data_IF_271400067822
#
_entry.id   IF_271400067822
#
_cell.length_a   1.000
_cell.length_b   1.000
_cell.length_c   1.000
_cell.angle_alpha   90.00
_cell.angle_beta   90.00
_cell.angle_gamma   90.00
#
_symmetry.space_group_name_H-M   'P 1'
#
loop_
_entity.id
_entity.type
_entity.pdbx_description
1 polymer ?
#
# COMPACT_ATOMS: atom_id res chain seq x y z
N UNK A 1 13.40 -28.89 21.83
CA UNK A 1 12.42 -28.04 21.33
C UNK A 1 11.26 -28.63 20.11
N UNK A 2 10.03 -28.12 20.66
CA UNK A 2 9.01 -28.05 19.57
C UNK A 2 7.89 -27.95 20.25
N UNK A 3 6.94 -26.69 20.77
CA UNK A 3 5.53 -26.49 20.24
C UNK A 3 6.22 -25.12 19.08
N UNK A 4 5.39 -25.13 18.09
CA UNK A 4 5.40 -24.36 16.99
C UNK A 4 5.02 -23.06 17.54
N UNK A 5 5.29 -21.92 16.84
CA UNK A 5 4.66 -20.71 17.09
C UNK A 5 3.61 -20.10 18.45
N UNK A 6 4.30 -20.13 19.58
CA UNK A 6 3.18 -19.08 20.81
C UNK A 6 3.14 -18.14 19.78
N UNK A 7 1.27 -17.98 19.31
CA UNK A 7 0.89 -17.20 18.65
C UNK A 7 1.31 -15.89 19.16
N UNK A 8 2.26 -14.98 18.41
CA UNK A 8 2.82 -13.68 18.40
C UNK A 8 1.75 -13.20 19.35
N UNK A 9 2.00 -12.66 20.94
CA UNK A 9 1.49 -12.48 21.64
C UNK A 9 0.50 -11.19 20.88
N UNK A 10 -0.91 -11.36 21.12
CA UNK A 10 -1.32 -10.08 20.60
C UNK A 10 -1.42 -8.92 21.74
N UNK A 11 -1.38 -7.77 20.93
CA UNK A 11 -1.30 -6.37 21.52
C UNK A 11 -2.32 -6.68 22.46
N UNK A 12 -3.32 -6.94 21.89
CA UNK A 12 -4.90 -7.10 22.06
C UNK A 12 -4.94 -7.29 23.96
N UNK A 13 -3.75 -8.52 24.51
CA UNK A 13 -3.50 -8.98 25.88
C UNK A 13 -2.69 -7.75 26.64
N UNK A 14 -2.88 -7.72 27.74
CA UNK A 14 -2.88 -6.56 28.60
C UNK A 14 -1.39 -6.29 29.23
N UNK A 15 -0.68 -7.92 28.81
CA UNK A 15 0.97 -7.69 29.18
C UNK A 15 1.54 -7.61 28.22
N UNK A 16 1.44 -7.42 26.96
CA UNK A 16 1.72 -7.46 25.66
C UNK A 16 2.72 -6.13 25.27
N UNK A 17 4.13 -6.40 25.25
CA UNK A 17 4.63 -5.07 24.82
C UNK A 17 5.00 -5.76 22.99
N UNK A 18 5.01 -4.36 22.64
CA UNK A 18 5.97 -4.05 21.36
C UNK A 18 6.89 -5.38 21.09
N UNK A 19 7.83 -5.23 21.82
CA UNK A 19 9.15 -6.10 21.52
C UNK A 19 8.72 -7.86 21.27
N UNK A 20 7.69 -8.14 22.68
CA UNK A 20 7.05 -9.70 22.54
C UNK A 20 6.65 -10.09 21.31
N UNK A 21 5.97 -8.85 20.41
CA UNK A 21 5.00 -9.30 19.28
C UNK A 21 6.40 -9.65 18.38
N UNK A 22 7.53 -8.96 18.15
CA UNK A 22 8.32 -9.74 17.20
C UNK A 22 9.60 -10.81 17.97
N UNK A 23 9.23 -11.05 18.87
CA UNK A 23 9.98 -11.87 19.66
C UNK A 23 9.96 -13.59 19.24
N UNK A 24 8.99 -13.94 17.96
CA UNK A 24 8.83 -14.72 17.27
C UNK A 24 8.85 -14.74 15.69
N UNK A 25 9.43 -15.85 14.99
CA UNK A 25 9.54 -16.16 13.58
C UNK A 25 8.67 -15.10 12.84
N UNK A 26 7.49 -15.42 13.35
CA UNK A 26 6.16 -14.98 12.50
C UNK A 26 6.12 -13.33 12.45
N UNK A 27 6.19 -13.08 13.75
CA UNK A 27 5.84 -11.60 14.15
C UNK A 27 7.14 -11.05 13.41
N UNK A 28 8.39 -11.07 13.48
CA UNK A 28 9.63 -10.76 12.85
C UNK A 28 9.11 -10.93 11.08
N UNK A 29 8.73 -11.66 10.68
CA UNK A 29 8.53 -11.59 9.16
C UNK A 29 7.19 -11.01 8.53
N UNK A 30 6.69 -11.11 9.55
CA UNK A 30 5.09 -10.01 9.46
C UNK A 30 5.66 -8.35 9.22
N UNK A 31 6.44 -8.18 10.33
CA UNK A 31 6.96 -7.07 10.35
C UNK A 31 7.91 -6.72 9.45
N UNK A 32 8.50 -7.39 8.67
CA UNK A 32 9.76 -6.97 7.55
C UNK A 32 8.67 -7.50 5.91
N UNK A 33 7.91 -8.17 6.15
CA UNK A 33 7.05 -7.82 4.88
C UNK A 33 5.85 -6.82 4.81
N UNK A 34 5.51 -6.80 5.85
CA UNK A 34 4.79 -4.91 6.11
C UNK A 34 5.30 -4.15 5.46
N UNK A 35 6.33 -3.73 6.29
CA UNK A 35 7.36 -2.46 5.97
C UNK A 35 8.14 -2.67 4.43
N UNK A 36 8.44 -3.67 3.96
CA UNK A 36 9.13 -3.93 2.50
C UNK A 36 7.56 -3.60 1.39
N UNK A 37 6.67 -4.61 2.10
CA UNK A 37 5.57 -4.31 0.74
C UNK A 37 5.15 -2.55 0.72
N UNK A 38 5.09 -1.44 2.14
CA UNK A 38 4.76 -0.59 1.95
C UNK A 38 5.72 0.31 1.41
N UNK A 39 7.09 0.16 1.28
CA UNK A 39 7.92 0.56 0.74
C UNK A 39 8.09 0.46 -1.03
N UNK A 40 7.46 -0.93 -1.33
CA UNK A 40 7.29 -1.31 -2.18
C UNK A 40 6.15 -0.75 -3.05
N UNK A 41 4.71 -0.55 -2.36
CA UNK A 41 3.75 0.18 -2.42
C UNK A 41 3.92 1.48 -3.57
N UNK A 42 4.41 2.55 -2.44
CA UNK A 42 5.04 3.67 -2.61
C UNK A 42 5.84 4.18 -3.72
N UNK A 43 6.57 3.15 -4.21
CA UNK A 43 7.35 3.13 -5.25
C UNK A 43 6.78 2.84 -6.35
N UNK A 44 5.64 1.67 -6.31
CA UNK A 44 4.64 1.36 -7.59
C UNK A 44 3.65 2.25 -8.05
N UNK A 45 3.47 3.47 -6.90
CA UNK A 45 2.27 4.29 -7.49
C UNK A 45 3.34 5.47 -8.47
N UNK A 46 4.30 5.89 -7.87
CA UNK A 46 5.08 6.55 -9.05
C UNK A 46 5.41 6.02 -10.33
N UNK A 47 5.73 4.76 -10.45
CA UNK A 47 6.14 4.07 -11.36
C UNK A 47 4.74 4.60 -12.62
N UNK A 48 3.51 4.04 -11.87
CA UNK A 48 2.27 3.73 -12.30
C UNK A 48 1.88 5.22 -13.21
N UNK A 49 2.44 6.06 -12.20
CA UNK A 49 1.97 7.60 -12.63
C UNK A 49 3.42 8.29 -13.86
N UNK A 50 4.13 7.87 -13.95
CA UNK A 50 5.17 7.83 -14.53
C UNK A 50 5.01 7.02 -16.08
N UNK A 51 4.22 5.82 -16.08
CA UNK A 51 4.07 5.08 -16.77
C UNK A 51 2.33 5.63 -17.78
N UNK A 52 1.42 5.95 -16.68
CA UNK A 52 0.48 6.49 -17.08
C UNK A 52 0.70 8.47 -17.84
N UNK A 53 1.70 8.63 -17.78
CA UNK A 53 2.15 9.82 -18.46
C UNK A 53 2.54 9.84 -19.98
N UNK A 54 3.06 8.77 -20.27
CA UNK A 54 3.56 8.12 -21.78
C UNK A 54 2.36 7.81 -22.67
N UNK A 55 1.42 7.38 -21.94
CA UNK A 55 -0.24 6.95 -22.99
C UNK A 55 -0.98 8.24 -22.96
N UNK A 56 -1.27 8.94 -24.27
CA UNK A 56 -1.91 10.06 -24.58
C UNK A 56 -3.72 9.83 -23.65
N UNK A 57 -4.25 8.44 -24.07
CA UNK A 57 -5.47 8.40 -23.04
C UNK A 57 -5.35 8.44 -21.27
N UNK A 58 -4.21 7.86 -21.21
CA UNK A 58 -3.89 7.76 -19.44
C UNK A 58 -3.53 8.92 -18.56
N UNK A 59 -2.88 10.03 -19.61
CA UNK A 59 -2.65 11.53 -19.47
C UNK A 59 -3.33 12.38 -18.17
N UNK A 60 -4.52 12.13 -18.28
CA UNK A 60 -6.15 12.50 -17.14
C UNK A 60 -6.01 11.93 -16.31
N UNK A 61 -5.28 10.33 -16.08
CA UNK A 61 -5.45 9.64 -15.08
C UNK A 61 -4.09 9.94 -14.38
N UNK A 62 -3.00 10.65 -15.04
CA UNK A 62 -1.40 10.40 -13.98
C UNK A 62 -1.55 11.30 -12.85
N UNK A 63 -2.29 12.94 -12.87
CA UNK A 63 -2.63 13.40 -11.82
C UNK A 63 -3.20 12.93 -10.72
N UNK A 64 -4.20 12.29 -10.62
CA UNK A 64 -4.83 11.45 -9.84
C UNK A 64 -4.36 10.68 -9.30
N UNK A 65 -3.45 9.56 -10.44
CA UNK A 65 -2.54 8.61 -9.90
C UNK A 65 -1.35 8.92 -8.73
N UNK A 66 -0.67 10.38 -9.33
CA UNK A 66 0.36 11.17 -8.02
C UNK A 66 -0.35 11.40 -6.73
N UNK A 67 -1.29 11.69 -7.09
CA UNK A 67 -1.93 12.50 -5.80
C UNK A 67 -2.59 11.90 -4.89
N UNK A 68 -2.91 10.11 -5.41
CA UNK A 68 -3.23 8.95 -4.11
C UNK A 68 -1.95 8.67 -3.97
N UNK A 69 -0.52 8.24 -4.74
CA UNK A 69 0.49 8.02 -3.81
C UNK A 69 0.86 8.52 -3.03
N UNK A 70 0.74 10.34 -3.67
CA UNK A 70 1.18 11.37 -2.34
C UNK A 70 0.44 11.56 -1.16
N UNK A 71 -1.00 10.99 -1.09
CA UNK A 71 -1.53 10.87 0.30
C UNK A 71 -1.34 9.47 0.79
N UNK A 72 -1.26 8.60 0.28
CA UNK A 72 -0.90 7.49 0.67
C UNK A 72 0.58 7.56 1.81
N UNK A 73 1.80 8.18 0.96
CA UNK A 73 2.61 8.44 1.20
C UNK A 73 2.75 9.70 2.59
N UNK A 74 2.06 10.68 2.75
CA UNK A 74 1.56 11.36 3.82
C UNK A 74 0.93 10.83 4.97
N UNK A 75 0.13 9.50 4.87
CA UNK A 75 -0.68 9.06 5.07
C UNK A 75 0.16 7.80 6.08
N UNK A 76 0.99 6.87 5.28
CA UNK A 76 2.01 6.49 6.05
C UNK A 76 2.89 7.27 6.86
N UNK A 77 3.31 8.14 6.86
CA UNK A 77 4.12 8.98 7.51
C UNK A 77 3.27 9.34 8.91
N UNK A 78 1.92 9.88 8.52
CA UNK A 78 1.33 9.94 10.18
C UNK A 78 1.32 9.24 11.00
N UNK A 79 1.32 7.29 10.60
CA UNK A 79 1.34 6.50 11.35
C UNK A 79 2.17 6.75 12.43
N UNK A 80 3.45 7.17 11.67
CA UNK A 80 4.32 6.74 13.21
C UNK A 80 4.31 7.49 14.36
N UNK A 81 3.71 8.37 14.99
CA UNK A 81 3.16 8.58 16.05
C UNK A 81 2.45 7.66 16.71
N UNK A 82 1.29 7.05 16.20
CA UNK A 82 0.11 6.15 16.53
C UNK A 82 0.82 4.92 16.79
N UNK A 83 2.14 4.56 16.94
CA UNK A 83 3.09 3.47 17.23
C UNK A 83 3.23 3.59 18.79
N UNK A 84 3.31 4.95 18.94
CA UNK A 84 3.85 4.87 20.40
C UNK A 84 2.30 4.57 21.09
N UNK A 85 1.24 4.41 20.83
CA UNK A 85 -0.03 4.19 21.54
C UNK A 85 -0.65 2.71 21.28
N UNK A 86 0.33 2.02 20.29
CA UNK A 86 -0.11 0.61 20.07
C UNK A 86 -1.00 0.66 18.89
N UNK A 87 -1.21 1.31 18.12
CA UNK A 87 -2.56 1.54 17.01
C UNK A 87 -1.85 1.42 15.50
N UNK A 88 -0.41 1.21 15.29
CA UNK A 88 -0.03 1.27 14.54
C UNK A 88 -0.15 0.47 12.69
N UNK A 89 -0.71 -0.96 13.79
CA UNK A 89 -1.16 -2.22 13.05
C UNK A 89 -2.43 -2.19 12.31
N UNK A 90 -3.12 -1.52 13.35
CA UNK A 90 -4.78 -0.86 12.69
C UNK A 90 -4.63 0.18 11.79
N UNK A 91 -3.82 0.88 11.55
CA UNK A 91 -3.38 2.29 11.14
C UNK A 91 -2.81 1.67 9.52
N UNK A 92 -2.02 0.88 9.67
CA UNK A 92 -1.64 0.26 8.57
C UNK A 92 -2.18 -0.50 7.23
N UNK A 93 -3.25 -1.02 8.56
CA UNK A 93 -4.01 -2.16 7.92
C UNK A 93 -5.65 -0.81 7.08
N UNK A 94 -5.46 -0.09 7.66
CA UNK A 94 -6.80 0.67 6.95
C UNK A 94 -6.01 1.55 5.79
N UNK A 95 -4.73 2.00 5.52
CA UNK A 95 -3.99 3.07 4.85
C UNK A 95 -3.49 1.32 3.69
N UNK A 96 -3.73 -0.05 3.72
CA UNK A 96 -3.78 -0.82 2.92
C UNK A 96 -5.00 -1.13 2.29
N UNK A 97 -6.11 -0.80 3.34
CA UNK A 97 -7.32 -0.80 2.17
C UNK A 97 -7.71 0.59 1.70
N UNK A 98 -7.71 1.40 1.50
CA UNK A 98 -7.73 2.80 1.34
C UNK A 98 -6.92 2.55 0.07
N UNK A 99 -5.88 2.21 0.07
CA UNK A 99 -4.52 1.94 -0.85
C UNK A 99 -5.12 1.21 -2.30
N UNK A 100 -5.65 -0.51 -1.81
CA UNK A 100 -6.10 -0.78 -2.61
C UNK A 100 -7.58 -0.98 -3.03
N UNK A 101 -8.31 -0.18 -2.43
CA UNK A 101 -9.87 0.51 -3.27
C UNK A 101 -9.00 1.87 -3.78
N UNK A 102 -8.30 2.79 -3.98
CA UNK A 102 -7.86 3.54 -4.78
C UNK A 102 -7.29 3.17 -6.25
N UNK A 103 -6.33 1.93 -6.10
CA UNK A 103 -5.63 1.01 -7.16
C UNK A 103 -7.04 0.51 -8.60
N UNK A 104 -7.87 0.30 -6.95
CA UNK A 104 -9.13 -0.45 -7.66
C UNK A 104 -10.12 0.41 -8.81
N UNK A 105 -10.41 1.63 -8.04
CA UNK A 105 -10.46 2.48 -9.13
C UNK A 105 -9.74 3.39 -9.48
N UNK A 106 -8.72 3.18 -10.27
CA UNK A 106 -7.92 3.46 -11.03
C UNK A 106 -8.03 2.64 -12.13
N UNK A 107 -7.81 0.93 -11.67
CA UNK A 107 -7.91 0.45 -12.74
C UNK A 107 -9.58 0.04 -13.77
N UNK A 108 -10.60 0.28 -12.54
CA UNK A 108 -11.65 0.46 -12.91
C UNK A 108 -12.03 1.76 -14.38
N UNK A 109 -11.34 2.77 -13.72
CA UNK A 109 -11.18 3.89 -14.81
C UNK A 109 -10.36 3.96 -16.06
N UNK A 110 -9.18 3.04 -15.90
CA UNK A 110 -8.58 2.59 -16.99
C UNK A 110 -9.90 2.00 -18.12
N UNK A 111 -10.06 0.49 -17.51
CA UNK A 111 -11.02 -0.32 -18.59
C UNK A 111 -12.31 0.70 -19.03
N UNK A 112 -12.65 2.14 -18.51
CA UNK A 112 -13.58 2.69 -19.49
C UNK A 112 -12.89 3.74 -20.39
N UNK A 113 -11.79 3.98 -20.36
CA UNK A 113 -11.29 4.56 -21.70
C UNK A 113 -10.94 4.22 -23.09
N UNK A 114 -11.57 4.78 -23.86
CA UNK A 114 -11.93 4.56 -25.27
C UNK A 114 -10.45 3.37 -25.51
N UNK A 115 -10.88 2.78 -26.39
CA UNK A 115 -9.74 1.66 -27.18
C UNK A 115 -8.73 2.75 -27.60
N UNK A 116 -7.34 2.91 -27.75
CA UNK A 116 -6.48 3.72 -29.32
C UNK A 116 -7.29 3.19 -30.34
N UNK A 117 -7.44 4.69 -31.36
CA UNK A 117 -7.94 3.68 -32.17
C UNK A 117 -6.42 3.93 -33.46
N UNK A 118 -6.81 2.66 -33.76
CA UNK A 118 -5.65 2.26 -34.79
C UNK A 118 -5.38 3.53 -35.48
N UNK A 119 -4.02 4.16 -35.78
CA UNK A 119 -4.16 5.17 -36.60
C UNK A 119 -4.57 4.90 -38.17
N UNK A 120 -5.83 5.73 -38.31
CA UNK A 120 -6.34 5.50 -40.12
C UNK A 120 -4.97 5.40 -40.88
N UNK A 121 -4.84 4.51 -41.23
CA UNK A 121 -3.68 4.11 -42.79
C UNK A 121 -5.08 5.13 -43.48
N UNK A 122 -4.27 6.28 -43.54
CA UNK A 122 -4.36 7.41 -44.76
C UNK A 122 -3.26 7.20 -45.74
N UNK A 123 -3.97 6.32 -46.97
CA UNK A 123 -3.31 6.51 -47.83
C UNK A 123 -2.38 6.81 -48.26
#
# INVERSE_FOLDING_TARGET
MTPFERMACRLADSECTPDSQTANLGGTLDAVLSSVGVVAFMISCFILAAAMTKIPQWKPLAWPARVTGVVIALAMFAIAPTQEIGLGGLMERIVALVGAAALAAVALRVMRLPEPQPASSLV
#
